data_IF_619473100858
#
_entry.id   IF_619473100858
#
_cell.length_a   1.000
_cell.length_b   1.000
_cell.length_c   1.000
_cell.angle_alpha   90.00
_cell.angle_beta   90.00
_cell.angle_gamma   90.00
#
_symmetry.space_group_name_H-M   'P 1'
#
loop_
_entity.id
_entity.type
_entity.pdbx_description
1 polymer ?
#
# COMPACT_ATOMS: atom_id res chain seq x y z
N UNK A 1 2.35 -37.13 -20.44
CA UNK A 1 3.77 -36.31 -20.67
C UNK A 1 3.91 -36.24 -18.26
N UNK A 2 2.87 -35.59 -17.90
CA UNK A 2 2.67 -35.40 -16.48
C UNK A 2 2.98 -36.83 -15.44
N UNK A 3 2.23 -37.49 -15.65
CA UNK A 3 2.36 -38.46 -14.92
C UNK A 3 3.73 -39.44 -15.33
N UNK A 4 3.86 -39.96 -16.32
CA UNK A 4 5.69 -40.00 -16.58
C UNK A 4 6.68 -39.55 -16.05
N UNK A 5 6.80 -38.08 -16.33
CA UNK A 5 7.52 -37.63 -15.22
C UNK A 5 7.70 -38.03 -13.95
N UNK A 6 6.61 -38.28 -13.27
CA UNK A 6 6.21 -38.50 -11.45
C UNK A 6 6.76 -39.62 -11.57
N UNK A 7 6.18 -40.56 -12.17
CA UNK A 7 6.94 -42.12 -11.53
C UNK A 7 8.29 -42.24 -11.80
N UNK A 8 8.94 -41.42 -13.23
CA UNK A 8 10.53 -41.63 -13.37
C UNK A 8 11.27 -40.54 -11.98
N UNK A 9 10.77 -39.69 -11.24
CA UNK A 9 10.96 -39.24 -10.70
C UNK A 9 11.06 -39.91 -9.08
N UNK A 10 9.60 -40.77 -8.88
CA UNK A 10 9.46 -41.51 -7.91
C UNK A 10 10.68 -43.05 -7.49
N UNK A 11 10.85 -43.44 -9.21
CA UNK A 11 11.85 -44.13 -9.05
C UNK A 11 12.94 -44.02 -9.08
N UNK A 12 13.73 -43.00 -9.17
CA UNK A 12 15.05 -42.31 -8.98
C UNK A 12 14.85 -42.27 -7.26
N UNK A 13 14.31 -41.73 -6.98
CA UNK A 13 14.19 -41.51 -5.37
C UNK A 13 14.28 -42.74 -5.29
N UNK A 14 13.57 -43.46 -5.01
CA UNK A 14 13.70 -45.00 -4.35
C UNK A 14 14.77 -45.88 -4.34
N UNK A 15 15.29 -45.43 -5.71
CA UNK A 15 16.49 -46.18 -5.71
C UNK A 15 18.03 -45.76 -4.84
N UNK A 16 18.03 -44.04 -4.94
CA UNK A 16 18.43 -43.27 -4.39
C UNK A 16 18.83 -43.10 -2.76
N UNK A 17 17.43 -43.14 -2.43
CA UNK A 17 17.12 -42.85 -0.83
C UNK A 17 16.51 -44.06 -0.42
N UNK A 18 15.72 -44.78 -0.78
CA UNK A 18 15.47 -46.16 -0.14
C UNK A 18 13.93 -45.72 -0.21
N UNK A 19 13.03 -46.47 -0.01
CA UNK A 19 11.69 -46.63 0.04
C UNK A 19 10.85 -45.57 1.40
N UNK A 20 11.47 -45.38 2.64
CA UNK A 20 10.87 -44.96 3.28
C UNK A 20 10.97 -43.53 3.50
N UNK A 21 12.41 -42.74 2.80
CA UNK A 21 12.45 -41.29 2.57
C UNK A 21 11.29 -41.00 1.40
N UNK A 22 11.86 -41.76 0.18
CA UNK A 22 10.89 -41.74 -0.71
C UNK A 22 9.40 -41.48 -0.54
N UNK A 23 8.80 -42.23 0.46
CA UNK A 23 7.45 -41.64 0.94
C UNK A 23 6.96 -40.56 1.76
N UNK A 24 8.10 -40.36 2.53
CA UNK A 24 8.17 -38.96 3.30
C UNK A 24 8.14 -37.97 2.21
N UNK A 25 8.89 -37.95 1.35
CA UNK A 25 8.74 -37.29 0.10
C UNK A 25 7.96 -36.93 -0.52
N UNK A 26 7.33 -37.97 -0.96
CA UNK A 26 5.75 -38.00 -1.80
C UNK A 26 4.42 -37.29 -0.83
N UNK A 27 4.57 -38.09 0.96
CA UNK A 27 3.81 -37.35 1.24
C UNK A 27 4.11 -35.63 1.80
N UNK A 28 5.34 -35.25 1.94
CA UNK A 28 5.48 -33.96 2.02
C UNK A 28 4.91 -33.06 1.12
N UNK A 29 5.38 -33.51 -0.18
CA UNK A 29 4.88 -32.58 -1.45
C UNK A 29 3.21 -32.64 -1.86
N UNK A 30 2.51 -33.58 -1.15
CA UNK A 30 1.13 -34.08 -1.09
C UNK A 30 0.42 -32.87 -0.20
N UNK A 31 1.07 -33.11 1.14
CA UNK A 31 1.03 -32.14 2.08
C UNK A 31 0.78 -30.52 1.82
N UNK A 32 2.08 -30.19 1.40
CA UNK A 32 2.33 -28.80 0.51
C UNK A 32 1.73 -28.50 0.10
N UNK A 33 1.00 -29.17 -1.63
CA UNK A 33 0.39 -28.85 -2.55
C UNK A 33 -1.64 -28.47 -1.96
N UNK A 34 -1.70 -29.31 -0.54
CA UNK A 34 -2.95 -29.37 -0.08
C UNK A 34 -3.44 -28.11 0.73
N UNK A 35 -1.78 -28.19 1.39
CA UNK A 35 -1.82 -26.79 2.44
C UNK A 35 -2.32 -25.38 1.34
N UNK A 36 -0.99 -25.39 0.42
CA UNK A 36 -1.83 -24.36 -0.51
C UNK A 36 -2.42 -24.34 -1.32
N UNK A 37 -3.23 -24.71 -1.47
CA UNK A 37 -4.56 -25.08 -2.07
C UNK A 37 -5.61 -24.69 -1.01
N UNK A 38 -5.39 -24.80 0.11
CA UNK A 38 -6.49 -23.97 0.90
C UNK A 38 -6.22 -22.86 1.28
N UNK A 39 -4.46 -22.41 1.26
CA UNK A 39 -4.41 -20.53 1.48
C UNK A 39 -5.05 -20.02 0.62
N UNK A 40 -4.75 -20.60 -0.61
CA UNK A 40 -5.42 -20.04 -1.82
C UNK A 40 -7.09 -19.71 -1.94
N UNK A 41 -7.57 -20.87 -1.55
CA UNK A 41 -8.94 -20.96 -1.30
C UNK A 41 -9.54 -19.98 -0.29
N UNK A 42 -9.07 -19.47 0.99
CA UNK A 42 -9.07 -18.97 2.09
C UNK A 42 -8.72 -17.26 1.55
N UNK A 43 -7.68 -16.92 1.00
CA UNK A 43 -7.62 -16.06 0.62
C UNK A 43 -8.53 -15.35 -1.19
N UNK A 44 -9.00 -16.20 -1.78
CA UNK A 44 -9.90 -15.66 -2.71
C UNK A 44 -11.60 -15.52 -1.50
N UNK A 45 -11.77 -16.47 -0.56
CA UNK A 45 -13.16 -16.07 -0.23
C UNK A 45 -12.64 -14.56 0.44
N UNK A 46 -11.63 -14.50 1.28
CA UNK A 46 -11.46 -12.94 2.25
C UNK A 46 -11.33 -12.04 1.00
N UNK A 47 -11.06 -12.02 -0.60
CA UNK A 47 -10.94 -11.05 -1.13
C UNK A 47 -12.75 -10.67 -1.76
N UNK A 48 -13.40 -11.74 -1.86
CA UNK A 48 -14.53 -11.94 -2.34
C UNK A 48 -15.42 -10.74 -1.57
N UNK A 49 -15.06 -11.27 -0.24
CA UNK A 49 -15.77 -10.50 0.96
C UNK A 49 -15.62 -9.12 1.20
N UNK A 50 -14.28 -8.79 1.15
CA UNK A 50 -13.67 -7.31 0.77
C UNK A 50 -14.23 -6.72 -0.26
N UNK A 51 -14.84 -7.11 -2.07
CA UNK A 51 -15.02 -6.98 -2.74
C UNK A 51 -16.61 -6.35 -2.40
N UNK A 52 -17.41 -7.51 -1.87
CA UNK A 52 -18.55 -6.84 -1.39
C UNK A 52 -18.82 -6.36 -0.44
N UNK A 53 -17.76 -6.06 0.20
CA UNK A 53 -18.14 -4.70 1.42
C UNK A 53 -17.76 -3.50 1.43
N UNK A 54 -16.50 -3.38 -0.25
CA UNK A 54 -16.21 -2.13 -0.64
C UNK A 54 -17.60 -1.52 -1.56
N UNK A 55 -18.28 -2.63 -2.37
CA UNK A 55 -20.00 -2.54 -2.94
C UNK A 55 -20.70 -1.44 -2.16
N UNK A 56 -20.58 -2.31 -0.55
CA UNK A 56 -21.79 -1.92 0.00
C UNK A 56 -21.35 -0.54 1.25
N UNK A 57 -20.13 -0.70 1.00
CA UNK A 57 -19.92 0.93 1.97
C UNK A 57 -18.74 2.27 1.41
N UNK A 58 -18.64 2.07 -0.05
CA UNK A 58 -17.95 2.71 -0.84
C UNK A 58 -19.47 3.66 -1.33
N UNK A 59 -18.68 5.11 -1.18
CA UNK A 59 -19.62 6.11 -2.40
C UNK A 59 -19.75 5.56 -3.42
N UNK A 60 -21.11 5.90 -4.41
CA UNK A 60 -20.97 5.71 -5.33
C UNK A 60 -20.69 7.29 -6.14
N UNK A 61 -20.29 7.24 -7.04
CA UNK A 61 -19.89 8.73 -7.49
C UNK A 61 -20.87 9.70 -7.76
N UNK A 62 -22.18 9.66 -7.50
CA UNK A 62 -23.23 10.74 -7.53
C UNK A 62 -22.89 10.95 -6.03
N UNK A 63 -23.01 10.13 -4.86
CA UNK A 63 -22.97 10.01 -3.78
C UNK A 63 -21.89 11.32 -3.64
N UNK A 64 -20.44 10.79 -4.24
CA UNK A 64 -19.20 11.74 -3.66
C UNK A 64 -19.45 13.19 -4.99
N UNK A 65 -20.08 13.22 -5.76
CA UNK A 65 -20.60 14.68 -6.21
C UNK A 65 -21.46 15.66 -5.52
N UNK A 66 -22.55 14.77 -4.72
CA UNK A 66 -23.57 15.36 -3.88
C UNK A 66 -23.00 15.82 -2.46
N UNK A 67 -21.61 15.01 -2.08
CA UNK A 67 -20.84 15.45 -0.98
C UNK A 67 -19.86 16.90 -1.05
N UNK A 68 -19.59 16.40 -2.84
CA UNK A 68 -18.70 18.52 -3.01
C UNK A 68 -19.57 19.24 -2.76
N UNK A 69 -21.12 19.10 -3.18
CA UNK A 69 -21.78 20.10 -3.20
C UNK A 69 -22.35 20.93 -1.59
N UNK A 70 -22.13 20.19 -0.21
CA UNK A 70 -22.01 20.46 1.39
C UNK A 70 -21.48 21.54 1.03
N UNK A 71 -22.13 22.45 1.57
CA UNK A 71 -21.35 23.55 2.69
C UNK A 71 -21.06 23.68 3.91
N UNK A 72 -20.30 23.59 4.64
CA UNK A 72 -19.90 24.00 6.21
C UNK A 72 -19.98 25.01 7.06
N UNK A 73 -20.44 25.43 7.98
CA UNK A 73 -20.61 26.30 8.73
C UNK A 73 -19.01 27.08 9.31
N UNK A 74 -18.81 25.82 9.38
CA UNK A 74 -16.78 25.82 10.28
C UNK A 74 -16.38 25.04 9.04
N UNK A 75 -15.46 25.41 8.86
CA UNK A 75 -14.16 24.70 7.52
C UNK A 75 -12.82 24.63 8.02
N UNK A 76 -12.73 23.84 9.03
CA UNK A 76 -11.15 23.21 9.35
C UNK A 76 -10.32 23.36 8.44
N UNK A 77 -9.00 23.56 8.75
CA UNK A 77 -8.11 23.14 7.53
C UNK A 77 -7.04 22.20 8.35
N UNK A 78 -7.02 21.08 7.35
CA UNK A 78 -5.94 19.99 8.11
C UNK A 78 -4.90 19.98 7.17
N UNK A 79 -3.89 19.68 8.01
CA UNK A 79 -2.51 19.47 7.88
C UNK A 79 -2.53 18.14 7.80
N UNK A 80 -1.85 17.02 6.65
CA UNK A 80 -1.53 16.26 6.14
C UNK A 80 -0.39 15.94 6.85
N UNK A 81 0.62 15.58 7.84
CA UNK A 81 1.80 15.68 8.16
C UNK A 81 2.70 14.16 7.71
N UNK A 82 3.58 14.52 6.59
CA UNK A 82 3.87 12.81 5.97
C UNK A 82 5.65 13.14 5.99
N UNK A 83 6.22 12.62 6.81
CA UNK A 83 7.69 12.11 6.87
C UNK A 83 7.59 11.08 5.74
N UNK A 84 8.86 11.26 4.83
CA UNK A 84 9.02 10.77 3.01
C UNK A 84 10.80 10.41 3.95
N UNK A 85 10.97 9.07 2.68
CA UNK A 85 12.02 8.07 3.06
C UNK A 85 12.50 6.81 1.79
N UNK A 86 13.01 7.81 0.04
CA UNK A 86 13.13 7.25 -0.64
C UNK A 86 12.02 6.69 -0.78
N UNK A 87 11.23 7.61 -1.09
CA UNK A 87 9.54 6.94 -1.37
C UNK A 87 9.28 6.58 -3.12
N UNK A 88 9.05 5.49 -3.30
CA UNK A 88 8.44 5.32 -5.03
C UNK A 88 7.66 6.25 -5.35
N UNK A 89 8.02 6.45 -6.72
CA UNK A 89 7.32 7.61 -7.46
C UNK A 89 5.59 7.11 -7.60
N UNK A 90 5.63 5.81 -8.01
CA UNK A 90 4.10 5.43 -7.81
C UNK A 90 3.46 5.22 -6.53
N UNK A 91 4.01 5.44 -5.37
CA UNK A 91 3.13 5.55 -3.96
C UNK A 91 2.62 6.82 -3.88
N UNK A 92 3.62 8.00 -4.16
CA UNK A 92 4.03 9.19 -4.01
C UNK A 92 2.60 9.69 -4.44
N UNK A 93 2.49 9.19 -6.19
CA UNK A 93 1.05 9.75 -7.50
C UNK A 93 -0.17 9.21 -6.34
N UNK A 94 -0.12 7.65 -6.38
CA UNK A 94 -1.33 7.46 -5.38
C UNK A 94 -1.97 8.02 -4.61
N UNK A 95 -0.67 8.53 -3.79
CA UNK A 95 -1.24 8.88 -2.11
C UNK A 95 -1.84 10.61 -2.82
N UNK A 96 -0.88 11.77 -3.62
CA UNK A 96 -1.95 12.35 -3.64
C UNK A 96 -3.05 12.86 -4.70
N UNK A 97 -3.01 11.84 -5.72
CA UNK A 97 -4.25 11.44 -6.46
C UNK A 97 -5.23 10.69 -5.38
N UNK A 98 -5.56 10.05 -4.22
CA UNK A 98 -6.41 9.97 -3.54
C UNK A 98 -6.76 11.17 -2.30
N UNK A 99 -5.88 12.02 -2.06
CA UNK A 99 -6.13 13.38 -1.49
C UNK A 99 -6.65 14.66 -2.17
N UNK A 100 -6.27 14.27 -3.69
CA UNK A 100 -6.90 15.41 -4.67
C UNK A 100 -8.70 14.73 -4.82
N UNK A 101 -9.13 13.42 -4.52
CA UNK A 101 -10.26 12.79 -4.88
C UNK A 101 -11.10 12.92 -3.68
N UNK A 102 -10.34 13.12 -2.36
CA UNK A 102 -11.11 13.64 -1.44
C UNK A 102 -12.54 14.86 -1.64
N UNK A 103 -13.53 14.95 -1.13
CA UNK A 103 -14.71 15.30 -1.40
C UNK A 103 -14.66 16.76 -0.59
N UNK A 104 -13.92 16.92 1.00
CA UNK A 104 -13.80 18.00 1.56
C UNK A 104 -12.35 18.85 0.84
N UNK A 105 -12.22 19.81 0.58
CA UNK A 105 -11.06 20.40 -0.21
C UNK A 105 -10.01 21.23 0.38
N UNK A 106 -10.69 21.54 1.70
CA UNK A 106 -9.80 22.36 3.23
C UNK A 106 -8.79 22.02 3.47
N UNK A 107 -7.18 20.82 2.57
CA UNK A 107 -6.70 20.24 3.39
C UNK A 107 -5.03 20.88 2.85
N UNK A 108 -4.04 20.61 3.57
CA UNK A 108 -2.81 20.78 2.98
C UNK A 108 -1.72 19.21 3.32
N UNK A 109 -1.15 19.04 2.30
CA UNK A 109 -0.22 17.79 2.68
C UNK A 109 1.52 18.75 2.58
N UNK A 110 1.78 18.33 4.24
CA UNK A 110 3.36 18.96 4.41
C UNK A 110 4.62 17.49 4.44
N UNK A 111 5.30 17.47 3.59
CA UNK A 111 6.15 17.01 2.97
C UNK A 111 7.80 17.53 3.80
N UNK A 112 8.25 16.01 4.92
CA UNK A 112 9.75 16.24 5.19
C UNK A 112 10.31 14.80 4.39
N UNK A 113 11.31 15.10 3.29
CA UNK A 113 11.83 14.19 2.77
C UNK A 113 13.70 14.24 3.28
N UNK A 114 13.96 12.87 4.02
CA UNK A 114 15.00 12.74 4.43
C UNK A 114 15.82 11.65 3.39
N UNK A 115 15.13 11.92 2.07
CA UNK A 115 16.40 10.64 1.32
C UNK A 115 17.50 11.37 1.30
N UNK A 116 18.97 10.43 1.07
CA UNK A 116 20.16 10.45 0.85
C UNK A 116 20.20 11.67 -0.50
N UNK A 117 19.13 11.21 -1.48
CA UNK A 117 19.05 12.40 -2.64
C UNK A 117 17.60 12.65 -3.07
N UNK A 118 17.85 13.85 -3.13
CA UNK A 118 16.43 14.62 -3.95
C UNK A 118 15.97 13.76 -5.10
N UNK A 119 15.07 13.44 -5.06
CA UNK A 119 14.10 12.89 -6.33
C UNK A 119 13.31 13.79 -7.13
N UNK A 120 14.24 14.57 -8.22
CA UNK A 120 13.54 15.30 -8.99
C UNK A 120 12.61 15.11 -9.87
N UNK A 121 11.70 13.28 -10.27
CA UNK A 121 10.82 13.09 -10.58
C UNK A 121 9.05 13.24 -9.11
N UNK A 122 9.76 13.65 -8.49
CA UNK A 122 8.74 14.27 -7.49
C UNK A 122 8.31 15.84 -8.05
N UNK A 123 9.18 16.86 -8.13
CA UNK A 123 9.15 17.99 -8.06
C UNK A 123 7.81 18.62 -9.04
N UNK A 124 7.61 17.93 -10.26
CA UNK A 124 6.19 18.01 -11.09
C UNK A 124 5.33 17.77 -10.73
N UNK A 125 5.16 16.93 -9.62
CA UNK A 125 4.18 16.25 -8.82
C UNK A 125 3.44 17.13 -7.57
N UNK A 126 4.97 17.14 -6.95
CA UNK A 126 4.63 18.52 -5.91
C UNK A 126 3.98 19.68 -6.03
N UNK A 127 4.70 20.29 -7.31
CA UNK A 127 4.32 21.62 -7.89
C UNK A 127 2.71 21.82 -8.35
N UNK A 128 2.55 20.24 -8.75
CA UNK A 128 1.26 20.52 -9.40
C UNK A 128 -0.18 21.13 -8.74
N UNK A 129 -0.03 21.19 -7.31
CA UNK A 129 -0.94 21.45 -6.70
C UNK A 129 -0.53 22.58 -5.48
N UNK A 130 -0.85 23.67 -5.29
CA UNK A 130 -0.50 24.59 -3.97
C UNK A 130 -0.10 23.91 -2.54
N UNK A 131 -1.66 23.43 -2.40
CA UNK A 131 -1.63 22.91 -1.06
C UNK A 131 -0.65 21.97 -0.60
N UNK A 132 0.23 21.29 -1.61
CA UNK A 132 1.60 20.56 -1.02
C UNK A 132 2.09 21.54 -0.77
N UNK A 133 3.00 21.35 0.15
CA UNK A 133 4.33 22.36 0.81
C UNK A 133 5.57 20.91 1.03
N UNK A 134 7.06 21.20 0.49
CA UNK A 134 7.69 19.82 0.87
C UNK A 134 8.81 20.57 1.02
N UNK A 135 9.74 19.97 1.99
CA UNK A 135 10.90 20.41 2.64
C UNK A 135 12.07 18.95 2.23
N UNK A 136 13.35 19.51 1.67
CA UNK A 136 14.13 18.79 1.61
C UNK A 136 14.84 18.57 2.10
N UNK A 137 15.05 17.31 3.32
CA UNK A 137 15.97 17.64 4.42
C UNK A 137 17.86 16.90 4.03
N UNK A 138 18.66 17.82 4.69
CA UNK A 138 20.05 17.77 4.07
C UNK A 138 20.72 16.30 4.63
N UNK A 139 19.77 15.61 6.03
CA UNK A 139 20.00 14.89 7.13
C UNK A 139 18.44 13.87 7.29
N UNK A 140 18.70 13.15 7.61
CA UNK A 140 17.75 11.52 8.04
C UNK A 140 17.39 11.73 9.45
N UNK A 141 16.42 12.49 9.74
CA UNK A 141 16.09 12.25 11.40
C UNK A 141 15.36 11.45 11.74
N UNK A 142 15.70 9.93 11.15
CA UNK A 142 14.43 9.14 11.17
C UNK A 142 13.13 9.67 11.06
N UNK A 143 11.80 8.74 11.33
CA UNK A 143 10.33 8.84 11.32
C UNK A 143 9.86 10.03 12.04
N UNK A 144 10.08 9.96 13.62
CA UNK A 144 9.85 11.59 14.35
C UNK A 144 10.92 12.59 14.04
N UNK A 145 11.54 12.80 13.54
CA UNK A 145 12.66 13.57 13.50
C UNK A 145 12.16 14.43 12.04
N UNK A 146 12.13 13.61 11.06
CA UNK A 146 10.96 14.13 9.68
C UNK A 146 10.06 14.65 9.69
N UNK A 147 8.81 13.72 11.04
CA UNK A 147 7.87 14.19 10.97
C UNK A 147 7.60 15.28 12.01
N UNK A 148 8.28 15.98 12.86
CA UNK A 148 8.76 16.86 12.94
C UNK A 148 8.79 18.09 12.22
N UNK A 149 9.67 17.76 11.13
CA UNK A 149 10.17 18.93 10.19
C UNK A 149 8.75 18.97 9.01
N UNK A 150 8.08 18.03 8.84
CA UNK A 150 7.20 18.31 8.03
C UNK A 150 6.01 18.90 9.08
N UNK A 151 5.50 18.66 10.24
CA UNK A 151 4.81 19.61 10.97
C UNK A 151 5.40 20.93 11.50
N UNK A 152 6.57 21.60 11.02
CA UNK A 152 6.50 23.22 10.87
C UNK A 152 6.14 23.37 9.61
N UNK A 153 5.66 22.96 8.49
CA UNK A 153 5.04 23.48 7.56
C UNK A 153 3.31 23.67 7.62
N UNK A 154 3.02 22.74 8.93
CA UNK A 154 1.77 22.90 9.10
C UNK A 154 0.94 24.16 9.26
N UNK A 155 -0.24 24.45 8.65
CA UNK A 155 -0.62 25.92 9.03
C UNK A 155 -2.44 25.47 9.33
N UNK A 156 -3.17 24.37 9.21
CA UNK A 156 -4.05 23.83 9.28
C UNK A 156 -4.66 24.11 10.96
N UNK A 157 -5.93 23.67 11.16
CA UNK A 157 -6.56 24.01 12.53
C UNK A 157 -6.36 22.24 13.19
N UNK A 158 -6.21 22.04 12.67
CA UNK A 158 -6.19 19.86 12.87
C UNK A 158 -5.00 19.24 12.30
N UNK A 159 -4.20 18.35 12.86
CA UNK A 159 -3.09 17.82 12.16
C UNK A 159 -3.69 16.05 11.81
N UNK A 160 -3.01 15.71 10.58
CA UNK A 160 -3.23 14.33 10.53
C UNK A 160 -2.23 13.75 10.51
N UNK A 161 -1.64 12.34 10.74
CA UNK A 161 -0.26 12.02 10.80
C UNK A 161 -0.78 10.34 10.30
#
# INVERSE_FOLDING_TARGET
MRIQNIINQVRYYRKKYGIKKTIKKVISKIYSKIFRRSENLKMQSEREKYQTWIKNNEPTPEQLEEQRKITFKIKPKFSIVIPMYNTPINFFTELVDCLKQQTYSNWEMCLADGSPKKNEELDSIIKSDERIKYVFLNDNKGISGNTNEALKLATGDYILL
#
